data_IF_333146638484
#
_entry.id   IF_333146638484
#
_cell.length_a   1.000
_cell.length_b   1.000
_cell.length_c   1.000
_cell.angle_alpha   90.00
_cell.angle_beta   90.00
_cell.angle_gamma   90.00
#
_symmetry.space_group_name_H-M   'P 1'
#
loop_
_entity.id
_entity.type
_entity.pdbx_description
1 polymer ?
#
# COMPACT_ATOMS: atom_id res chain seq x y z
N UNK A 1 38.42 18.25 9.13
CA UNK A 1 36.78 18.72 8.87
C UNK A 1 36.46 17.64 8.23
N UNK A 2 35.34 16.61 8.52
CA UNK A 2 34.83 15.62 7.93
C UNK A 2 33.84 15.22 8.09
N UNK A 3 32.27 16.50 7.52
CA UNK A 3 30.98 16.14 7.88
C UNK A 3 30.62 15.34 7.08
N UNK A 4 30.53 13.84 8.12
CA UNK A 4 30.12 13.18 7.38
C UNK A 4 28.59 13.20 7.33
N UNK A 5 27.57 13.28 5.95
CA UNK A 5 26.60 13.66 5.92
C UNK A 5 25.89 11.97 6.67
N UNK A 6 25.24 12.50 7.82
CA UNK A 6 24.67 11.20 8.37
C UNK A 6 23.54 11.43 7.88
N UNK A 7 22.90 11.16 6.51
CA UNK A 7 21.47 10.62 6.06
C UNK A 7 21.35 9.10 6.92
N UNK A 8 20.51 9.57 7.82
CA UNK A 8 19.20 8.79 8.51
C UNK A 8 18.92 7.85 7.20
N UNK A 9 18.76 6.29 7.18
CA UNK A 9 17.96 5.80 6.16
C UNK A 9 16.72 6.50 6.75
N UNK A 10 15.57 6.87 5.76
CA UNK A 10 14.33 7.55 5.63
C UNK A 10 13.61 6.38 6.20
N UNK A 11 12.75 6.68 7.18
CA UNK A 11 11.89 5.38 7.75
C UNK A 11 11.21 4.01 6.74
N UNK A 12 11.71 3.08 6.33
CA UNK A 12 10.54 2.99 4.67
C UNK A 12 9.38 2.71 4.91
N UNK A 13 8.92 3.60 4.48
CA UNK A 13 7.33 3.66 4.59
C UNK A 13 6.79 2.30 4.10
N UNK A 14 5.60 1.96 4.25
CA UNK A 14 4.47 1.12 3.67
C UNK A 14 4.65 1.28 2.47
N UNK A 15 5.39 1.15 1.40
CA UNK A 15 5.01 1.03 -0.34
C UNK A 15 3.99 0.39 -1.23
N UNK A 16 3.20 -0.13 -0.36
CA UNK A 16 2.49 -1.13 -1.09
C UNK A 16 1.39 -1.69 0.13
N UNK A 17 0.14 -1.94 -0.59
CA UNK A 17 -1.09 -2.35 0.75
C UNK A 17 -1.35 -3.86 0.26
N UNK A 18 -1.73 -4.49 1.36
CA UNK A 18 -2.39 -5.92 1.46
C UNK A 18 -3.79 -6.46 1.83
N UNK A 19 -4.37 -6.95 1.10
CA UNK A 19 -5.96 -6.52 1.16
C UNK A 19 -6.39 -8.32 1.16
N UNK A 20 -6.72 -8.89 2.01
CA UNK A 20 -7.80 -10.14 2.34
C UNK A 20 -9.57 -9.35 2.27
N UNK A 21 -9.87 -9.76 0.59
CA UNK A 21 -11.14 -9.57 0.27
C UNK A 21 -12.02 -10.95 0.21
N UNK A 22 -13.17 -10.92 0.27
CA UNK A 22 -14.35 -11.74 0.02
C UNK A 22 -15.18 -10.68 -1.04
N UNK A 23 -15.00 -11.13 -2.34
CA UNK A 23 -15.89 -10.69 -3.20
C UNK A 23 -17.25 -11.60 -3.04
N UNK A 24 -18.96 -11.38 -3.59
CA UNK A 24 -19.69 -12.35 -3.37
C UNK A 24 -19.83 -12.76 -5.00
N UNK A 25 -18.97 -12.17 -6.19
CA UNK A 25 -18.52 -12.87 -7.43
C UNK A 25 -16.89 -12.71 -7.45
N UNK A 26 -16.19 -13.29 -8.24
CA UNK A 26 -14.81 -13.14 -8.28
C UNK A 26 -15.00 -12.18 -9.43
N UNK A 27 -15.78 -12.56 -10.38
CA UNK A 27 -15.52 -11.39 -11.87
C UNK A 27 -15.70 -10.11 -11.46
N UNK A 28 -15.97 -9.69 -10.30
CA UNK A 28 -16.17 -8.30 -9.58
C UNK A 28 -14.50 -7.47 -8.95
N UNK A 29 -13.53 -7.97 -8.91
CA UNK A 29 -12.50 -8.28 -8.01
C UNK A 29 -11.54 -7.32 -8.97
N UNK A 30 -11.25 -7.37 -10.02
CA UNK A 30 -10.40 -6.51 -11.66
C UNK A 30 -11.36 -4.76 -11.19
N UNK A 31 -12.81 -5.06 -10.95
CA UNK A 31 -13.81 -3.65 -11.16
C UNK A 31 -13.18 -2.59 -9.81
N UNK A 32 -13.34 -3.45 -8.78
CA UNK A 32 -13.18 -3.06 -7.33
C UNK A 32 -11.53 -2.61 -7.12
N UNK A 33 -10.66 -3.24 -8.08
CA UNK A 33 -8.94 -2.93 -7.81
C UNK A 33 -8.90 -1.94 -8.65
N UNK A 34 -9.79 -1.75 -9.24
CA UNK A 34 -9.02 -0.63 -10.66
C UNK A 34 -10.24 0.45 -9.89
N UNK A 35 -11.51 0.58 -9.44
CA UNK A 35 -12.01 1.49 -8.80
C UNK A 35 -11.01 1.78 -7.48
N UNK A 36 -10.18 1.07 -6.74
CA UNK A 36 -9.50 1.56 -5.55
C UNK A 36 -8.46 2.38 -6.13
N UNK A 37 -7.33 1.76 -7.28
CA UNK A 37 -6.50 2.45 -7.71
C UNK A 37 -6.40 3.41 -8.85
N UNK A 38 -7.86 4.01 -9.53
CA UNK A 38 -7.69 5.06 -10.03
C UNK A 38 -8.22 6.13 -8.69
N UNK A 39 -9.30 6.00 -7.94
CA UNK A 39 -9.48 7.06 -6.86
C UNK A 39 -8.59 7.43 -6.33
N UNK A 40 -7.64 6.18 -5.84
CA UNK A 40 -6.68 6.96 -4.72
C UNK A 40 -5.42 7.58 -5.69
N UNK A 41 -5.41 6.99 -6.63
CA UNK A 41 -4.14 7.81 -7.50
C UNK A 41 -4.84 9.57 -7.51
N UNK A 42 -5.82 9.57 -8.29
CA UNK A 42 -6.44 10.89 -8.27
C UNK A 42 -6.53 11.81 -7.10
N UNK A 43 -6.80 11.13 -6.14
CA UNK A 43 -7.14 11.93 -4.65
C UNK A 43 -5.54 12.59 -4.12
N UNK A 44 -4.85 11.36 -4.29
CA UNK A 44 -3.28 11.71 -3.84
C UNK A 44 -2.48 12.21 -4.61
N UNK A 45 -2.63 12.49 -6.12
CA UNK A 45 -2.08 12.97 -7.70
C UNK A 45 -2.51 14.66 -6.88
N UNK A 46 -4.22 14.70 -6.93
CA UNK A 46 -4.46 16.08 -6.33
C UNK A 46 -3.92 16.73 -4.83
N UNK A 47 -3.86 15.76 -4.09
CA UNK A 47 -3.41 16.04 -2.68
C UNK A 47 -1.70 16.63 -2.55
N UNK A 48 -1.00 15.79 -3.30
CA UNK A 48 -0.03 15.82 -3.24
C UNK A 48 0.81 17.34 -4.76
N UNK A 49 -0.29 17.89 -5.45
CA UNK A 49 0.11 18.32 -6.45
C UNK A 49 0.67 18.06 -7.53
N UNK A 50 0.88 16.63 -7.69
CA UNK A 50 1.48 15.87 -8.72
C UNK A 50 0.37 15.79 -10.02
N UNK A 51 0.80 15.01 -11.18
CA UNK A 51 0.31 14.42 -11.73
C UNK A 51 0.98 13.24 -12.63
N UNK A 52 -0.04 12.41 -13.40
CA UNK A 52 0.79 10.86 -13.89
C UNK A 52 0.50 9.77 -13.03
N UNK A 53 1.19 8.48 -13.00
CA UNK A 53 0.93 7.52 -12.56
C UNK A 53 1.26 7.21 -10.93
N UNK A 54 0.38 6.94 -9.78
CA UNK A 54 0.95 6.81 -8.87
C UNK A 54 1.11 5.47 -7.90
N UNK A 55 0.48 3.95 -9.30
CA UNK A 55 0.63 2.84 -9.11
C UNK A 55 1.86 2.26 -9.95
N UNK A 56 3.00 1.65 -9.15
CA UNK A 56 4.16 1.52 -10.11
C UNK A 56 3.89 0.10 -10.65
N UNK A 57 2.79 -1.14 -10.52
CA UNK A 57 2.57 -2.04 -11.21
C UNK A 57 0.80 -2.42 -10.64
N UNK A 58 0.63 -3.65 -11.58
CA UNK A 58 -1.09 -3.98 -11.16
C UNK A 58 -0.64 -4.67 -10.20
N UNK A 59 -2.09 -4.96 -9.34
CA UNK A 59 -2.17 -5.85 -8.36
C UNK A 59 -1.97 -7.38 -8.47
N UNK A 60 -1.56 -8.31 -7.70
CA UNK A 60 -1.28 -9.19 -7.30
C UNK A 60 -2.36 -10.19 -6.40
N UNK A 61 -2.70 -10.78 -7.09
CA UNK A 61 -4.05 -11.62 -6.07
C UNK A 61 -4.03 -13.13 -6.36
N UNK A 62 -4.15 -13.75 -5.14
CA UNK A 62 -3.55 -15.34 -5.40
C UNK A 62 -5.07 -15.84 -4.53
N UNK A 63 -5.91 -16.56 -5.17
CA UNK A 63 -7.32 -16.97 -4.60
C UNK A 63 -6.66 -18.15 -3.54
N UNK A 64 -7.81 -18.38 -2.22
CA UNK A 64 -8.29 -19.79 -1.47
C UNK A 64 -9.35 -20.19 -1.37
N UNK A 65 -9.82 -21.51 -1.04
CA UNK A 65 -11.00 -21.64 -1.03
C UNK A 65 -11.70 -21.11 0.22
N UNK A 66 -13.15 -21.00 0.19
CA UNK A 66 -13.31 -20.46 1.69
C UNK A 66 -13.28 -20.88 3.23
N UNK A 67 -13.25 -22.48 2.96
CA UNK A 67 -12.99 -23.53 4.07
C UNK A 67 -12.13 -24.07 4.19
N UNK A 68 -10.40 -23.02 3.05
CA UNK A 68 -9.29 -23.42 4.14
C UNK A 68 -9.05 -22.23 5.01
N UNK A 69 -9.33 -22.45 5.96
CA UNK A 69 -9.21 -21.59 7.54
C UNK A 69 -8.10 -22.03 7.97
N UNK A 70 -7.22 -22.81 7.45
CA UNK A 70 -5.28 -22.20 7.85
C UNK A 70 -4.83 -21.46 7.08
N UNK A 71 -5.01 -21.54 5.78
CA UNK A 71 -4.71 -20.42 4.93
C UNK A 71 -5.64 -19.34 4.97
N UNK A 72 -6.38 -19.42 5.28
CA UNK A 72 -7.13 -18.19 5.68
C UNK A 72 -6.69 -16.89 6.97
N UNK A 73 -5.91 -18.21 8.16
CA UNK A 73 -5.54 -17.09 9.45
C UNK A 73 -4.13 -17.08 9.18
N UNK A 74 -3.61 -17.45 8.16
CA UNK A 74 -2.22 -17.33 8.01
C UNK A 74 -1.72 -16.43 7.46
N UNK A 75 -2.84 -15.88 6.36
CA UNK A 75 -3.19 -14.65 5.45
C UNK A 75 -3.08 -13.90 6.21
N UNK A 76 -3.78 -13.31 7.59
CA UNK A 76 -4.27 -12.42 8.28
C UNK A 76 -3.36 -12.23 8.82
N UNK A 77 -2.40 -13.18 9.64
CA UNK A 77 -1.37 -12.99 10.19
C UNK A 77 0.18 -12.23 9.54
N UNK A 78 0.24 -12.60 7.95
CA UNK A 78 0.76 -12.07 7.73
C UNK A 78 0.63 -10.74 7.25
N UNK A 79 -0.57 -10.30 6.53
CA UNK A 79 -0.73 -9.04 6.78
C UNK A 79 -0.53 -7.94 7.45
N UNK A 80 -0.98 -8.75 9.24
CA UNK A 80 -0.63 -8.10 9.98
C UNK A 80 0.44 -8.11 10.79
N UNK A 81 1.49 -8.84 9.79
CA UNK A 81 2.73 -9.17 10.45
C UNK A 81 3.81 -8.11 9.48
N UNK A 82 3.01 -7.34 8.73
CA UNK A 82 3.79 -6.90 7.69
C UNK A 82 4.59 -5.09 8.14
N UNK A 83 3.68 -4.77 8.82
CA UNK A 83 4.41 -3.11 9.80
C UNK A 83 5.67 -3.61 10.42
N UNK A 84 5.66 -4.91 11.04
CA UNK A 84 6.61 -5.44 11.87
C UNK A 84 7.73 -6.30 11.37
N UNK A 85 6.99 -6.84 10.30
CA UNK A 85 8.42 -7.25 9.31
C UNK A 85 9.55 -6.32 8.19
N UNK A 86 8.60 -5.03 7.67
CA UNK A 86 8.83 -4.07 7.11
C UNK A 86 10.27 -3.52 8.31
N UNK A 87 10.46 -3.21 9.41
CA UNK A 87 10.79 -2.29 10.44
C UNK A 87 10.05 -1.41 10.79
N UNK A 88 8.79 -0.89 10.37
CA UNK A 88 8.21 0.23 10.66
C UNK A 88 7.80 0.50 12.14
N UNK A 89 7.08 -1.04 12.70
CA UNK A 89 6.92 -0.99 13.70
C UNK A 89 7.37 -2.30 14.54
N UNK A 90 7.69 -2.05 16.38
CA UNK A 90 8.44 -3.12 17.11
C UNK A 90 7.14 -4.55 17.02
N UNK A 91 6.09 -3.92 16.91
CA UNK A 91 5.19 -5.18 17.27
C UNK A 91 4.26 -4.93 15.90
N UNK A 92 3.01 -5.98 16.39
CA UNK A 92 1.80 -6.01 15.34
C UNK A 92 0.85 -5.25 15.16
N UNK A 93 0.72 -4.17 16.19
CA UNK A 93 -0.42 -3.42 16.15
C UNK A 93 0.47 -1.83 15.52
N UNK A 94 -0.53 -1.79 14.85
CA UNK A 94 -0.46 -0.51 13.67
C UNK A 94 -1.97 0.00 13.42
N UNK A 95 -1.71 1.73 13.72
CA UNK A 95 -3.28 2.10 13.58
C UNK A 95 -3.82 2.15 12.16
N UNK A 96 -2.85 1.93 10.91
CA UNK A 96 -3.17 1.88 9.37
C UNK A 96 -3.59 0.17 9.16
N UNK A 97 -4.07 -0.65 9.72
CA UNK A 97 -3.95 -1.91 9.73
C UNK A 97 -5.53 -2.47 10.77
N UNK A 98 -6.16 -3.75 9.95
CA UNK A 98 -6.72 -3.91 10.95
C UNK A 98 -6.36 -5.02 12.38
N UNK A 99 -5.30 -4.80 12.14
CA UNK A 99 -4.80 -5.59 13.76
C UNK A 99 -5.61 -5.71 14.86
N UNK A 100 -5.97 -4.18 14.94
CA UNK A 100 -6.67 -3.70 16.33
C UNK A 100 -7.66 -4.38 16.53
N UNK A 101 -8.96 -4.51 15.19
CA UNK A 101 -9.94 -5.03 14.81
C UNK A 101 -10.10 -6.24 15.65
N UNK A 102 -9.02 -7.44 15.72
CA UNK A 102 -8.86 -9.21 15.70
C UNK A 102 -8.16 -9.08 17.22
N UNK A 103 -7.31 -7.80 17.58
CA UNK A 103 -6.53 -8.34 19.10
C UNK A 103 -7.21 -7.54 19.95
N UNK A 104 -8.01 -6.22 19.93
CA UNK A 104 -7.85 -5.52 20.69
C UNK A 104 -9.89 -5.32 21.00
N UNK A 105 -10.42 -6.47 19.88
CA UNK A 105 -11.59 -6.08 19.40
C UNK A 105 -12.53 -4.52 19.23
N UNK A 106 -11.67 -3.86 18.78
CA UNK A 106 -11.69 -2.35 18.17
C UNK A 106 -13.01 -2.47 16.85
N UNK A 107 -13.94 -1.73 16.75
CA UNK A 107 -14.54 -1.32 15.73
C UNK A 107 -14.33 -0.38 14.47
N UNK A 108 -14.61 -1.51 13.67
CA UNK A 108 -14.37 -0.41 12.18
C UNK A 108 -15.33 -0.82 11.57
N UNK A 109 -15.66 0.39 10.42
CA UNK A 109 -17.00 0.46 9.36
C UNK A 109 -16.75 -1.23 8.00
N UNK A 110 -15.20 -1.47 8.01
CA UNK A 110 -14.76 -1.96 7.24
C UNK A 110 -14.45 -3.00 7.45
N UNK A 111 -13.99 -3.34 8.36
CA UNK A 111 -13.40 -5.02 8.78
C UNK A 111 -14.84 -5.91 9.26
N UNK A 112 -14.56 -6.99 8.51
CA UNK A 112 -15.35 -7.93 9.28
C UNK A 112 -14.33 -9.05 9.80
N UNK A 113 -14.64 -9.72 10.70
CA UNK A 113 -13.99 -11.04 11.39
C UNK A 113 -14.38 -12.36 10.35
N UNK A 114 -12.92 -12.73 9.71
CA UNK A 114 -13.01 -13.92 9.23
C UNK A 114 -13.63 -15.68 10.16
N UNK A 115 -15.05 -15.74 9.28
CA UNK A 115 -15.27 -17.23 10.14
C UNK A 115 -14.22 -18.02 10.88
N UNK A 116 -12.82 -18.26 10.17
CA UNK A 116 -11.60 -19.00 10.91
C UNK A 116 -11.25 -18.25 12.16
N UNK A 117 -11.23 -16.97 12.51
CA UNK A 117 -10.96 -16.04 13.67
C UNK A 117 -12.27 -16.62 14.76
N UNK A 118 -13.48 -16.75 14.42
CA UNK A 118 -14.54 -16.77 15.30
C UNK A 118 -14.43 -18.61 15.89
N UNK A 119 -13.76 -19.30 14.82
CA UNK A 119 -13.96 -21.01 15.30
C UNK A 119 -12.47 -20.48 16.14
N UNK A 120 -11.66 -19.22 16.65
CA UNK A 120 -10.70 -19.91 17.73
C UNK A 120 -11.00 -19.94 18.84
N UNK A 121 -12.28 -19.90 19.03
CA UNK A 121 -12.90 -19.99 20.54
C UNK A 121 -14.12 -19.72 20.67
N UNK A 122 -14.86 -19.93 22.11
CA UNK A 122 -16.27 -20.33 21.82
C UNK A 122 -17.25 -18.85 22.33
N UNK A 123 -15.86 -17.59 22.93
CA UNK A 123 -16.15 -16.36 23.34
C UNK A 123 -15.24 -15.49 22.21
N UNK A 124 -15.68 -14.06 21.78
CA UNK A 124 -15.56 -13.20 21.19
C UNK A 124 -13.51 -12.90 21.91
N UNK A 125 -13.71 -12.56 22.70
CA UNK A 125 -12.44 -12.08 23.82
C UNK A 125 -11.34 -13.47 23.86
N UNK A 126 -12.12 -14.64 23.96
CA UNK A 126 -11.09 -15.53 23.87
C UNK A 126 -10.17 -15.74 22.53
N UNK A 127 -11.21 -15.39 21.38
CA UNK A 127 -10.97 -15.34 19.72
C UNK A 127 -9.73 -14.34 19.44
N UNK A 128 -9.91 -13.31 20.17
CA UNK A 128 -9.06 -12.32 20.16
C UNK A 128 -7.42 -12.58 21.05
N UNK A 129 -7.84 -13.02 21.86
CA UNK A 129 -6.62 -13.38 23.16
C UNK A 129 -5.57 -15.27 22.04
N UNK A 130 -6.24 -15.56 21.64
CA UNK A 130 -6.01 -16.69 20.75
C UNK A 130 -5.26 -16.45 19.48
N UNK A 131 -6.01 -15.61 18.66
CA UNK A 131 -5.28 -14.48 17.66
C UNK A 131 -4.14 -13.91 17.73
N UNK A 132 -4.04 -13.08 19.10
CA UNK A 132 -2.91 -12.54 19.46
C UNK A 132 -1.74 -12.97 19.81
N UNK A 133 -1.96 -14.17 20.24
CA UNK A 133 -1.00 -15.67 20.72
C UNK A 133 -0.11 -16.21 19.52
N UNK A 134 -0.88 -15.80 18.51
CA UNK A 134 -1.36 -16.95 17.54
C UNK A 134 -0.13 -15.93 15.95
N UNK A 135 -0.19 -14.70 16.47
CA UNK A 135 0.28 -14.26 16.32
C UNK A 135 1.69 -13.47 16.25
N UNK A 136 2.15 -13.60 18.02
CA UNK A 136 2.83 -13.25 18.41
C UNK A 136 4.34 -14.54 17.93
N UNK A 137 4.03 -15.69 17.83
CA UNK A 137 4.78 -16.80 17.41
C UNK A 137 5.18 -16.71 15.45
N UNK A 138 4.65 -15.51 14.98
CA UNK A 138 5.10 -15.60 13.86
C UNK A 138 6.62 -15.36 13.58
N UNK A 139 7.28 -16.06 13.31
CA UNK A 139 8.85 -15.60 12.70
C UNK A 139 8.79 -14.81 10.90
N UNK A 140 9.17 -13.99 11.01
CA UNK A 140 9.59 -13.23 9.67
C UNK A 140 10.76 -14.30 8.88
N UNK A 141 9.97 -14.81 7.83
CA UNK A 141 11.02 -15.56 6.69
C UNK A 141 11.51 -14.33 5.49
N UNK A 142 12.89 -14.41 6.17
CA UNK A 142 13.94 -13.29 4.90
C UNK A 142 13.34 -14.19 3.79
N UNK A 143 13.41 -13.10 2.50
CA UNK A 143 13.16 -13.54 1.38
C UNK A 143 14.52 -14.14 1.01
N UNK A 144 14.54 -15.41 0.34
CA UNK A 144 15.83 -15.76 -0.31
C UNK A 144 15.95 -14.36 -1.29
N UNK A 145 17.32 -14.06 -1.29
CA UNK A 145 18.01 -13.13 -2.31
C UNK A 145 17.80 -13.32 -3.65
N UNK A 146 17.44 -12.34 -4.34
CA UNK A 146 16.68 -12.68 -5.75
C UNK A 146 17.39 -13.56 -6.56
N UNK A 147 17.26 -14.70 -7.24
CA UNK A 147 17.86 -15.41 -8.03
C UNK A 147 17.64 -14.72 -9.27
N UNK A 148 18.75 -13.86 -10.04
CA UNK A 148 18.68 -13.21 -11.20
C UNK A 148 19.22 -14.45 -11.96
N UNK A 149 18.72 -15.28 -12.99
CA UNK A 149 19.30 -16.31 -13.55
C UNK A 149 19.55 -15.61 -15.16
N UNK A 150 18.68 -14.24 -15.26
CA UNK A 150 19.04 -13.05 -16.53
C UNK A 150 20.50 -12.13 -15.97
N UNK A 151 21.09 -12.20 -17.01
CA UNK A 151 22.64 -12.05 -16.32
C UNK A 151 23.39 -10.86 -16.23
N UNK A 152 24.04 -9.94 -15.07
CA UNK A 152 24.03 -9.33 -14.79
C UNK A 152 24.78 -7.96 -16.26
N UNK A 153 25.35 -8.77 -17.44
CA UNK A 153 26.35 -8.16 -18.45
C UNK A 153 25.49 -7.91 -19.06
N UNK A 154 24.07 -8.22 -19.92
CA UNK A 154 23.18 -7.92 -21.06
C UNK A 154 22.73 -6.05 -20.80
N UNK A 155 22.41 -5.94 -18.72
CA UNK A 155 21.85 -4.84 -18.79
C UNK A 155 22.89 -3.23 -18.70
N UNK A 156 24.03 -3.93 -18.72
CA UNK A 156 25.27 -3.04 -18.30
C UNK A 156 25.45 -2.31 -19.77
N UNK A 157 25.02 -3.28 -21.17
CA UNK A 157 25.48 -3.14 -22.62
C UNK A 157 24.15 -1.64 -22.90
N UNK A 158 23.64 -2.17 -22.43
CA UNK A 158 22.34 -1.58 -22.56
C UNK A 158 22.16 0.12 -22.35
N UNK A 159 22.49 0.26 -21.11
CA UNK A 159 22.46 1.52 -20.30
C UNK A 159 23.92 2.18 -20.67
N UNK A 160 25.25 2.06 -21.07
CA UNK A 160 26.11 2.45 -21.78
C UNK A 160 25.78 3.11 -23.27
N UNK A 161 24.99 2.35 -24.25
CA UNK A 161 24.42 2.88 -25.68
C UNK A 161 23.41 3.70 -25.76
N UNK A 162 23.12 4.22 -24.15
CA UNK A 162 21.70 5.44 -24.09
C UNK A 162 21.31 6.98 -23.42
N UNK A 163 23.13 7.07 -23.35
CA UNK A 163 22.91 8.42 -22.65
C UNK A 163 22.99 9.24 -24.03
N UNK A 164 21.96 9.87 -24.46
CA UNK A 164 21.40 10.84 -25.07
C UNK A 164 20.58 11.70 -24.03
N UNK A 165 21.22 13.24 -23.89
CA UNK A 165 20.64 13.80 -23.19
C UNK A 165 19.19 14.52 -23.45
N UNK A 166 18.44 14.13 -22.77
CA UNK A 166 16.76 14.73 -22.98
C UNK A 166 16.36 15.32 -21.87
N UNK A 167 15.86 17.04 -22.11
CA UNK A 167 15.22 16.92 -20.33
C UNK A 167 13.94 16.98 -20.57
N UNK A 168 13.92 16.09 -19.71
CA UNK A 168 12.39 15.65 -19.08
C UNK A 168 11.89 17.46 -18.62
N UNK A 169 11.35 18.09 -19.45
CA UNK A 169 10.31 18.86 -18.96
C UNK A 169 8.78 18.56 -19.28
N UNK A 170 7.83 18.75 -18.83
CA UNK A 170 6.37 18.85 -19.35
C UNK A 170 6.14 17.67 -20.76
N UNK A 171 5.74 16.85 -20.11
CA UNK A 171 5.33 15.58 -21.06
C UNK A 171 3.88 14.94 -20.38
N UNK A 172 2.94 15.24 -20.58
CA UNK A 172 1.89 15.63 -20.31
C UNK A 172 1.16 13.63 -21.66
N UNK A 173 1.05 13.09 -20.70
CA UNK A 173 0.88 11.57 -21.36
C UNK A 173 -0.65 12.06 -22.63
N UNK A 174 -0.78 11.67 -23.71
CA UNK A 174 -1.46 11.94 -24.85
C UNK A 174 -2.63 10.86 -24.40
N UNK A 175 -3.65 10.86 -24.00
CA UNK A 175 -4.59 9.93 -24.45
C UNK A 175 -5.68 9.82 -22.35
N UNK A 176 -5.06 10.60 -21.61
CA UNK A 176 -6.39 10.83 -20.88
C UNK A 176 -7.67 11.65 -21.21
N UNK A 177 -8.76 10.84 -21.94
CA UNK A 177 -10.13 11.53 -22.12
C UNK A 177 -10.52 11.43 -20.62
N UNK A 178 -11.40 12.49 -19.99
CA UNK A 178 -11.89 13.10 -19.15
C UNK A 178 -13.41 11.78 -18.77
N UNK A 179 -13.54 10.97 -18.26
CA UNK A 179 -15.32 10.13 -18.60
C UNK A 179 -15.99 10.98 -18.28
N UNK A 180 -17.27 11.01 -18.84
CA UNK A 180 -18.57 11.77 -17.74
C UNK A 180 -19.41 10.84 -16.57
N UNK A 181 -18.99 10.03 -16.39
CA UNK A 181 -18.81 8.90 -14.72
C UNK A 181 -17.77 9.38 -13.48
N UNK A 182 -17.72 10.37 -13.54
CA UNK A 182 -16.56 10.49 -12.47
C UNK A 182 -17.42 10.87 -11.50
N UNK A 183 -17.94 9.78 -10.48
CA UNK A 183 -18.65 9.93 -9.12
C UNK A 183 -18.26 11.11 -8.70
N UNK A 184 -18.71 12.06 -7.99
CA UNK A 184 -18.66 12.96 -7.30
C UNK A 184 -17.80 12.59 -5.56
N UNK A 185 -16.63 12.23 -5.91
CA UNK A 185 -15.59 12.48 -5.11
C UNK A 185 -15.46 14.35 -5.13
N UNK A 186 -16.10 14.28 -4.61
CA UNK A 186 -16.25 16.52 -4.40
C UNK A 186 -14.98 16.52 -4.08
N UNK A 187 -13.91 16.50 -4.96
CA UNK A 187 -12.89 17.20 -4.91
C UNK A 187 -13.02 18.28 -4.03
N UNK A 188 -13.50 19.01 -3.61
CA UNK A 188 -13.67 20.57 -3.04
C UNK A 188 -14.39 19.63 -1.55
N UNK A 189 -14.42 18.51 -0.97
CA UNK A 189 -14.87 17.94 0.17
C UNK A 189 -13.75 17.24 1.32
N UNK A 190 -11.98 17.38 0.40
CA UNK A 190 -10.96 17.13 0.99
C UNK A 190 -11.09 17.28 2.40
N UNK A 191 -11.32 16.23 3.34
CA UNK A 191 -11.15 16.79 4.98
C UNK A 191 -9.77 17.18 5.00
N UNK A 192 -9.53 18.58 6.01
CA UNK A 192 -8.70 19.10 6.14
C UNK A 192 -7.28 18.21 7.26
N UNK A 193 -7.47 16.95 7.61
CA UNK A 193 -6.52 16.71 8.10
C UNK A 193 -6.19 15.42 7.04
N UNK A 194 -6.47 15.46 5.74
CA UNK A 194 -5.96 14.60 4.60
C UNK A 194 -4.61 15.85 4.08
N UNK A 195 -4.74 16.54 4.30
CA UNK A 195 -3.82 18.10 3.74
C UNK A 195 -2.70 17.59 4.83
N UNK A 196 -2.76 17.55 6.17
CA UNK A 196 -1.46 17.28 6.78
C UNK A 196 -0.67 15.95 6.52
N UNK A 197 -1.75 15.07 6.01
CA UNK A 197 -1.28 13.71 5.63
C UNK A 197 -0.22 13.48 4.65
N UNK A 198 -1.12 14.67 3.00
CA UNK A 198 -0.56 14.79 1.96
C UNK A 198 0.88 16.21 2.03
N UNK A 199 1.11 17.15 3.10
CA UNK A 199 2.28 17.45 3.51
C UNK A 199 3.32 16.73 3.62
N UNK A 200 3.18 15.83 4.74
CA UNK A 200 3.93 14.49 4.91
C UNK A 200 4.75 13.69 4.08
N UNK A 201 3.45 13.37 3.30
CA UNK A 201 3.78 12.60 2.01
C UNK A 201 4.07 13.50 0.93
N UNK A 202 4.21 14.46 0.86
CA UNK A 202 5.08 15.81 -0.09
C UNK A 202 6.56 15.67 0.23
N UNK A 203 6.78 15.97 1.60
CA UNK A 203 7.90 15.59 2.59
C UNK A 203 8.76 14.73 2.44
N UNK A 204 8.49 13.58 2.73
CA UNK A 204 9.01 11.89 2.22
C UNK A 204 9.17 12.17 0.86
N UNK A 205 8.96 12.57 -0.13
CA UNK A 205 9.00 12.05 -1.31
C UNK A 205 9.62 13.18 -2.23
N UNK A 206 10.11 14.59 -1.52
CA UNK A 206 10.97 15.04 -1.68
C UNK A 206 10.60 16.54 -2.68
N UNK A 207 9.03 16.35 -2.73
CA UNK A 207 8.10 17.17 -3.55
C UNK A 207 8.43 19.04 -2.79
N UNK A 208 8.63 19.88 -3.25
CA UNK A 208 8.69 21.24 -2.74
C UNK A 208 7.78 22.09 -3.26
N UNK A 209 7.29 22.68 -2.44
CA UNK A 209 5.62 23.96 -2.52
C UNK A 209 6.15 24.60 -4.30
N UNK A 210 7.12 24.89 -4.64
CA UNK A 210 7.83 25.42 -5.36
C UNK A 210 7.24 25.16 -6.96
N UNK A 211 6.92 23.40 -7.19
CA UNK A 211 6.26 23.19 -8.07
C UNK A 211 4.89 22.93 -8.67
N UNK A 212 4.33 23.48 -7.75
CA UNK A 212 2.53 24.24 -8.04
C UNK A 212 1.73 24.85 -8.45
N UNK A 213 3.07 26.08 -9.59
CA UNK A 213 2.34 26.84 -10.02
C UNK A 213 1.64 26.98 -11.43
N UNK A 214 1.27 25.53 -11.38
CA UNK A 214 0.80 25.35 -13.33
C UNK A 214 -1.04 24.81 -12.78
N UNK A 215 -1.47 25.09 -12.10
CA UNK A 215 -2.90 24.49 -12.29
C UNK A 215 -4.13 25.87 -11.33
N UNK A 216 -4.08 27.00 -11.34
CA UNK A 216 -5.12 27.95 -11.25
C UNK A 216 -5.06 29.22 -12.36
N UNK A 217 -5.20 28.59 -13.70
CA UNK A 217 -5.54 28.93 -14.76
C UNK A 217 -6.39 28.51 -15.72
#
# INVERSE_FOLDING_TARGET
MEGGSNRQPAPHHANHLHLLLRPDDASELPRLMHWIAWTSAMALNHLSGRCGHFWEARYYATAFAPKDHRRALNTLRYIHANPKAAGIRKGFYDPYSNYGHYSRLQTDVMSQWHPSFLQLASILKGCSKRYAWFCQRYRHKSKSGPRCHWGPRMLKRLVEKGRGSQSKKNLVSPGQQKLPFAFDIRLNQIPEEWQQVAVKFRRANGIRDGDTRMLLS
#
